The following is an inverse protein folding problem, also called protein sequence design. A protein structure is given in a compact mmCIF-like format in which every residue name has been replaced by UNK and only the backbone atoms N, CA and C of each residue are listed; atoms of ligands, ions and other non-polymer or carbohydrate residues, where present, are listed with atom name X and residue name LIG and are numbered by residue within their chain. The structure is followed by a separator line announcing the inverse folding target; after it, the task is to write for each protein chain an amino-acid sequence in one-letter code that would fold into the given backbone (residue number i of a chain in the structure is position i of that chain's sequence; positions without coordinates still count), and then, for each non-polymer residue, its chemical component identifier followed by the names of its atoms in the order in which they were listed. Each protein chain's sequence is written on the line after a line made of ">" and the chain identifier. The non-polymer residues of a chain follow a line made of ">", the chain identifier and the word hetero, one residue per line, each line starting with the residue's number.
data_IF_489575755463
#
_entry.id   IF_489575755463
#
_cell.length_a   1.000
_cell.length_b   1.000
_cell.length_c   1.000
_cell.angle_alpha   90.00
_cell.angle_beta   90.00
_cell.angle_gamma   90.00
#
_symmetry.space_group_name_H-M   'P 1'
#
loop_
_entity.id
_entity.type
_entity.pdbx_description
1 polymer ?
#
# COMPACT_ATOMS: atom_id res chain seq x y z
N UNK A 1 20.53 17.52 17.44
CA UNK A 1 18.47 17.78 17.24
C UNK A 1 17.96 15.79 17.66
N UNK A 2 17.37 16.38 19.39
CA UNK A 2 16.58 15.09 19.65
C UNK A 2 14.88 14.97 18.78
N UNK A 3 14.31 14.06 18.20
CA UNK A 3 13.45 13.89 17.71
C UNK A 3 11.95 12.79 18.51
N UNK A 4 10.71 13.50 18.74
CA UNK A 4 10.15 12.61 19.18
C UNK A 4 8.82 12.18 18.58
N UNK A 5 8.84 11.04 18.45
CA UNK A 5 7.56 9.95 17.51
C UNK A 5 6.73 8.98 18.26
N UNK A 6 5.53 9.59 17.70
CA UNK A 6 4.25 8.93 18.23
C UNK A 6 4.41 8.30 16.27
N UNK A 7 4.63 9.17 15.55
CA UNK A 7 4.30 8.39 14.33
C UNK A 7 5.74 8.89 13.48
N UNK A 8 5.99 7.78 12.36
CA UNK A 8 7.46 8.50 11.44
C UNK A 8 6.59 9.41 10.14
N UNK A 9 6.77 10.66 10.15
CA UNK A 9 5.65 11.29 9.22
C UNK A 9 6.34 11.04 7.81
N UNK A 10 7.27 10.62 7.06
CA UNK A 10 7.40 10.23 5.81
C UNK A 10 7.17 8.94 5.47
N UNK A 11 6.87 8.10 6.29
CA UNK A 11 6.10 6.91 5.94
C UNK A 11 4.68 7.46 6.16
N UNK A 12 3.94 8.05 7.02
CA UNK A 12 2.65 8.21 6.82
C UNK A 12 1.95 9.14 5.60
N UNK A 13 3.27 9.84 5.04
CA UNK A 13 2.98 10.52 3.67
C UNK A 13 3.00 9.73 2.80
N UNK A 14 4.27 9.34 2.53
CA UNK A 14 3.76 7.48 1.91
C UNK A 14 2.49 6.98 1.66
N UNK A 15 2.33 6.13 2.78
CA UNK A 15 1.21 6.01 3.13
C UNK A 15 -0.23 6.12 2.71
N UNK A 16 -0.29 7.51 2.88
CA UNK A 16 -1.32 8.90 1.96
C UNK A 16 -1.39 8.98 0.62
N UNK A 17 -0.16 8.84 0.31
CA UNK A 17 0.40 9.16 -1.31
C UNK A 17 -0.59 7.91 -1.74
N UNK A 18 0.22 6.74 -1.85
CA UNK A 18 -0.73 5.41 -2.21
C UNK A 18 -1.94 5.89 -2.51
N UNK A 19 -2.71 5.84 -1.11
CA UNK A 19 -4.17 6.31 -0.89
C UNK A 19 -4.57 7.52 -2.12
N UNK A 20 -4.00 8.24 -2.04
CA UNK A 20 -4.56 9.69 -3.25
C UNK A 20 -4.50 9.03 -4.80
N UNK A 21 -3.25 8.60 -4.49
CA UNK A 21 -2.83 8.27 -6.20
C UNK A 21 -4.12 7.17 -6.57
N UNK A 22 -3.71 6.23 -5.89
CA UNK A 22 -5.29 5.02 -6.24
C UNK A 22 -6.71 6.02 -6.20
N UNK A 23 -7.17 6.78 -5.70
CA UNK A 23 -8.62 7.47 -5.68
C UNK A 23 -8.52 8.03 -7.18
N UNK A 24 -7.49 8.90 -7.51
CA UNK A 24 -7.40 9.64 -8.38
C UNK A 24 -7.39 8.40 -9.94
N UNK A 25 -6.15 7.40 -9.70
CA UNK A 25 -6.44 6.30 -10.71
C UNK A 25 -7.57 5.50 -11.19
N UNK A 26 -8.48 5.16 -9.91
CA UNK A 26 -9.55 4.65 -10.33
C UNK A 26 -11.05 4.96 -11.09
N UNK A 27 -10.61 6.28 -10.72
CA UNK A 27 -12.09 7.25 -11.69
C UNK A 27 -11.25 7.91 -13.18
N UNK A 28 -9.90 7.78 -13.02
CA UNK A 28 -9.42 8.72 -13.76
C UNK A 28 -9.82 7.66 -15.27
N UNK A 29 -9.19 6.37 -14.60
CA UNK A 29 -8.80 5.10 -15.87
C UNK A 29 -9.97 5.39 -16.90
N UNK A 30 -11.25 5.52 -16.39
CA UNK A 30 -12.39 5.20 -17.06
C UNK A 30 -12.82 6.59 -18.26
N UNK A 31 -11.60 7.50 -18.25
CA UNK A 31 -11.96 8.95 -18.92
C UNK A 31 -11.06 8.69 -19.88
N UNK A 32 -11.47 8.95 -21.20
CA UNK A 32 -10.47 9.30 -22.26
C UNK A 32 -9.42 10.33 -22.15
N UNK A 33 -9.22 11.30 -21.12
CA UNK A 33 -7.73 11.85 -21.08
C UNK A 33 -7.02 11.15 -20.13
N UNK A 34 -7.40 9.87 -19.54
CA UNK A 34 -6.15 9.16 -19.15
C UNK A 34 -5.88 8.78 -19.96
N UNK A 35 -4.01 8.39 -19.99
CA UNK A 35 -3.71 7.64 -21.45
C UNK A 35 -3.36 6.20 -20.76
N UNK A 36 -3.72 5.63 -21.88
CA UNK A 36 -3.74 4.07 -21.96
C UNK A 36 -2.49 3.10 -21.05
N UNK A 37 -1.45 4.00 -21.91
CA UNK A 37 -0.01 3.65 -21.08
C UNK A 37 0.02 3.53 -19.75
N UNK A 38 -0.97 4.01 -18.90
CA UNK A 38 -0.95 4.18 -17.48
C UNK A 38 -1.96 3.12 -16.69
N UNK A 39 -2.92 2.66 -17.84
CA UNK A 39 -3.61 1.64 -16.87
C UNK A 39 -3.71 0.26 -16.77
N UNK A 40 -4.40 -0.69 -16.22
CA UNK A 40 -3.51 -2.06 -15.67
C UNK A 40 -3.02 -2.96 -17.67
N UNK A 41 -1.91 -3.26 -17.32
CA UNK A 41 -1.50 -3.92 -18.58
C UNK A 41 -2.38 -5.17 -17.98
N UNK A 42 -2.69 -6.10 -19.39
CA UNK A 42 -3.06 -7.21 -19.38
C UNK A 42 -2.42 -8.30 -19.56
N UNK A 43 -1.25 -8.54 -20.26
CA UNK A 43 -0.26 -9.47 -19.80
C UNK A 43 0.84 -9.07 -19.33
N UNK A 44 1.78 -7.71 -19.75
CA UNK A 44 3.15 -7.57 -19.25
C UNK A 44 2.86 -5.97 -19.64
N UNK A 45 3.84 -5.23 -19.08
CA UNK A 45 3.90 -3.87 -18.19
C UNK A 45 4.14 -3.37 -17.37
N UNK A 46 4.18 -1.62 -17.06
CA UNK A 46 4.42 -1.35 -15.91
C UNK A 46 3.36 0.14 -16.33
N UNK A 47 2.07 -0.26 -15.78
CA UNK A 47 1.36 0.90 -15.28
C UNK A 47 1.23 1.78 -14.30
N UNK A 48 0.72 2.42 -14.14
CA UNK A 48 0.58 3.39 -12.84
C UNK A 48 -0.28 2.53 -11.97
N UNK A 49 -1.55 2.32 -12.65
CA UNK A 49 -2.50 1.53 -11.73
C UNK A 49 -1.91 -0.14 -11.34
N UNK A 50 -0.72 -0.50 -12.11
CA UNK A 50 -0.42 -1.84 -12.03
C UNK A 50 0.21 -1.81 -10.62
N UNK A 51 0.98 -0.24 -10.17
CA UNK A 51 1.42 -0.27 -9.32
C UNK A 51 0.91 -0.49 -7.75
N UNK A 52 -0.45 0.39 -8.04
CA UNK A 52 -1.02 0.28 -6.94
C UNK A 52 -1.24 -0.54 -5.57
N UNK A 53 -1.46 -1.69 -6.31
CA UNK A 53 -1.53 -2.84 -5.41
C UNK A 53 -0.60 -3.39 -4.99
N UNK A 54 0.57 -3.34 -5.35
CA UNK A 54 1.36 -4.01 -4.92
C UNK A 54 2.02 -2.85 -3.65
N UNK A 55 2.44 -1.58 -4.27
CA UNK A 55 2.19 -0.56 -3.33
C UNK A 55 1.04 -0.43 -1.71
N UNK A 56 -0.12 -0.92 -1.78
CA UNK A 56 -0.70 -0.70 -1.13
C UNK A 56 -0.24 -2.12 -0.23
N UNK A 57 -0.07 -3.45 -0.56
CA UNK A 57 0.38 -4.32 0.32
C UNK A 57 1.72 -4.25 0.80
N UNK A 58 2.43 -3.49 0.24
CA UNK A 58 3.87 -3.02 0.69
C UNK A 58 3.98 -1.67 2.07
N UNK A 59 2.88 -1.03 1.65
CA UNK A 59 2.32 0.60 2.74
C UNK A 59 2.01 -0.79 3.77
N UNK A 60 1.14 -1.39 3.53
CA UNK A 60 0.42 -2.04 4.82
C UNK A 60 1.18 -2.74 5.88
N UNK A 61 1.89 -3.37 5.01
CA UNK A 61 2.84 -4.16 5.86
C UNK A 61 3.80 -3.64 6.34
N UNK A 62 4.72 -2.24 5.58
CA UNK A 62 5.78 -1.40 6.38
C UNK A 62 5.13 -0.84 7.82
N UNK A 63 3.91 -1.10 8.40
CA UNK A 63 3.59 -0.38 9.56
C UNK A 63 2.88 -1.62 10.24
N UNK A 64 2.58 -2.67 10.15
CA UNK A 64 2.29 -3.72 10.36
C UNK A 64 2.78 -3.88 12.09
N UNK A 65 2.13 -5.18 12.51
CA UNK A 65 2.24 -5.45 14.22
C UNK A 65 3.27 -5.89 14.27
N UNK A 66 4.05 -6.63 13.46
CA UNK A 66 5.31 -7.32 13.18
C UNK A 66 6.07 -6.86 12.93
N UNK A 67 6.23 -5.73 11.88
CA UNK A 67 7.40 -4.60 11.50
C UNK A 67 7.63 -3.85 12.63
N UNK A 68 6.71 -3.43 13.67
CA UNK A 68 6.94 -2.43 15.08
C UNK A 68 7.17 -3.13 15.86
N UNK A 69 7.20 -4.34 16.06
CA UNK A 69 8.45 -5.54 17.05
C UNK A 69 7.48 -5.32 18.44
N UNK A 70 5.96 -4.50 18.52
CA UNK A 70 5.39 -4.37 19.75
C UNK A 70 5.21 -5.70 20.32
N UNK A 71 5.54 -6.77 20.21
CA UNK A 71 5.28 -8.01 20.04
C UNK A 71 6.68 -8.68 20.72
N UNK A 72 7.70 -7.89 21.51
CA UNK A 72 8.73 -8.59 22.50
C UNK A 72 8.30 -9.23 23.55
N UNK A 73 6.58 -9.20 23.74
CA UNK A 73 6.26 -9.52 25.33
C UNK A 73 4.98 -10.43 25.21
N UNK A 74 4.72 -10.76 23.69
CA UNK A 74 3.83 -11.79 23.77
C UNK A 74 4.33 -13.06 22.73
N UNK A 75 4.76 -14.04 23.63
CA UNK A 75 5.33 -15.26 23.23
C UNK A 75 4.14 -16.19 24.02
N UNK A 76 2.81 -15.63 23.62
CA UNK A 76 2.01 -16.51 24.22
C UNK A 76 1.18 -17.06 23.18
N UNK A 77 1.56 -18.41 22.72
CA UNK A 77 1.13 -19.35 21.54
C UNK A 77 1.22 -18.54 20.04
N UNK A 78 1.86 -19.06 19.25
CA UNK A 78 1.84 -18.62 17.95
C UNK A 78 0.43 -19.01 16.98
N UNK A 79 -0.58 -19.66 17.88
CA UNK A 79 -1.70 -20.48 17.14
C UNK A 79 -2.69 -19.15 17.75
N UNK A 80 -2.65 -18.82 18.57
CA UNK A 80 -3.47 -17.80 19.13
C UNK A 80 -3.27 -16.14 18.19
N UNK A 81 -2.57 -16.12 17.93
CA UNK A 81 -1.83 -14.99 17.59
C UNK A 81 -1.91 -15.46 15.66
N UNK A 82 -2.33 -16.57 15.19
CA UNK A 82 -2.74 -16.73 13.83
C UNK A 82 -4.02 -16.88 13.97
N UNK A 83 -5.25 -17.01 14.85
CA UNK A 83 -6.47 -17.11 15.27
C UNK A 83 -6.71 -15.72 15.63
N UNK A 84 -6.15 -14.77 15.87
CA UNK A 84 -6.31 -13.03 15.97
C UNK A 84 -6.66 -12.82 14.67
N UNK A 85 -5.55 -12.87 13.72
CA UNK A 85 -5.29 -12.14 12.16
C UNK A 85 -6.95 -12.99 11.46
N UNK A 86 -7.24 -14.18 12.16
CA UNK A 86 -8.26 -14.30 11.19
C UNK A 86 -9.75 -13.47 11.59
N UNK A 87 -9.64 -13.35 13.03
CA UNK A 87 -10.90 -12.29 13.08
C UNK A 87 -10.45 -10.60 12.42
N UNK A 88 -9.16 -10.47 12.80
CA UNK A 88 -8.84 -9.19 12.27
C UNK A 88 -9.05 -8.76 10.41
N UNK A 89 -8.91 -9.77 9.62
CA UNK A 89 -9.19 -10.12 8.61
C UNK A 89 -10.64 -10.17 8.35
N UNK A 90 -11.25 -10.49 8.60
CA UNK A 90 -13.12 -10.53 8.54
C UNK A 90 -14.01 -9.41 7.93
N UNK A 91 -13.37 -8.11 8.68
CA UNK A 91 -13.73 -6.92 7.34
C UNK A 91 -13.56 -6.79 6.03
N UNK A 92 -12.37 -7.35 5.70
CA UNK A 92 -12.12 -7.77 4.59
C UNK A 92 -12.43 -8.62 3.96
N UNK A 93 -13.09 -9.52 3.89
CA UNK A 93 -13.99 -10.98 3.47
C UNK A 93 -15.11 -10.51 3.50
N UNK A 94 -16.10 -9.86 4.41
CA UNK A 94 -16.92 -8.79 4.09
C UNK A 94 -17.60 -8.32 3.18
N UNK A 95 -16.70 -6.96 2.88
CA UNK A 95 -15.90 -5.84 1.42
C UNK A 95 -15.86 -7.06 0.48
N UNK A 96 -15.09 -7.65 0.79
CA UNK A 96 -14.79 -8.23 -0.96
C UNK A 96 -16.78 -8.96 -1.47
N UNK A 97 -16.79 -10.06 -0.16
CA UNK A 97 -18.61 -10.12 -0.25
C UNK A 97 -19.15 -9.31 -0.81
N UNK A 98 -19.71 -8.18 -0.44
CA UNK A 98 -20.12 -7.02 -0.54
C UNK A 98 -20.04 -6.20 -2.04
N UNK A 99 -18.53 -6.57 -2.57
CA UNK A 99 -18.31 -5.90 -3.69
C UNK A 99 -18.28 -7.21 -4.96
N UNK A 100 -18.75 -8.36 -4.37
CA UNK A 100 -19.06 -9.32 -5.25
C UNK A 100 -20.47 -9.15 -5.74
N UNK A 101 -21.02 -9.23 -4.70
CA UNK A 101 -23.05 -9.53 -4.65
C UNK A 101 -23.03 -7.46 -5.55
N UNK A 102 -22.30 -6.99 -4.85
CA UNK A 102 -23.02 -5.29 -5.66
C UNK A 102 -22.40 -5.64 -7.17
N UNK A 103 -21.44 -5.98 -7.55
CA UNK A 103 -21.32 -5.97 -8.98
C UNK A 103 -21.88 -6.70 -9.56
N UNK A 104 -22.22 -7.93 -9.03
CA UNK A 104 -22.82 -8.97 -9.86
C UNK A 104 -24.27 -8.40 -9.82
N UNK A 105 -25.06 -7.79 -9.04
CA UNK A 105 -26.23 -7.00 -8.66
C UNK A 105 -26.59 -6.26 -9.79
N UNK A 106 -25.60 -5.62 -10.14
CA UNK A 106 -25.60 -3.59 -11.31
C UNK A 106 -24.70 -4.41 -12.74
N UNK A 107 -25.24 -5.80 -12.73
CA UNK A 107 -24.19 -6.33 -14.17
C UNK A 107 -23.36 -5.02 -14.48
N UNK A 108 -22.07 -4.43 -13.71
CA UNK A 108 -21.17 -3.91 -14.05
C UNK A 108 -19.79 -4.45 -14.76
N UNK A 109 -19.45 -4.07 -16.33
CA UNK A 109 -18.51 -4.84 -16.54
C UNK A 109 -17.04 -4.57 -15.69
N UNK A 110 -16.86 -6.41 -15.36
CA UNK A 110 -16.10 -6.55 -14.63
C UNK A 110 -15.06 -6.96 -15.99
N UNK A 111 -13.59 -6.55 -15.41
CA UNK A 111 -12.25 -7.14 -16.05
C UNK A 111 -12.00 -8.26 -15.24
N UNK A 112 -12.10 -9.42 -15.78
CA UNK A 112 -12.01 -10.96 -15.40
C UNK A 112 -10.55 -11.48 -15.69
N UNK A 113 -9.92 -10.60 -15.95
CA UNK A 113 -8.25 -11.05 -16.12
C UNK A 113 -7.66 -9.89 -14.91
N UNK A 114 -8.18 -9.11 -14.21
CA UNK A 114 -7.72 -8.88 -13.20
C UNK A 114 -7.71 -9.73 -12.22
N UNK A 115 -8.85 -10.30 -11.57
CA UNK A 115 -8.32 -11.55 -10.63
C UNK A 115 -9.85 -12.58 -10.12
N UNK A 116 -10.57 -12.76 -11.64
CA UNK A 116 -11.39 -13.58 -12.12
C UNK A 116 -12.81 -12.96 -11.90
N UNK A 117 -13.84 -14.14 -11.62
CA UNK A 117 -15.21 -13.99 -11.67
C UNK A 117 -15.60 -14.22 -10.78
N UNK A 118 -15.22 -14.37 -9.64
CA UNK A 118 -15.89 -14.26 -8.49
C UNK A 118 -14.30 -13.71 -6.99
N UNK A 119 -13.49 -13.13 -7.47
CA UNK A 119 -12.11 -13.24 -6.41
C UNK A 119 -12.20 -11.69 -7.00
N UNK A 120 -11.37 -11.16 -5.64
CA UNK A 120 -11.54 -9.41 -5.91
C UNK A 120 -10.32 -9.28 -4.90
N UNK A 121 -9.98 -8.06 -5.10
CA UNK A 121 -8.75 -7.50 -4.39
C UNK A 121 -8.80 -7.60 -2.58
N UNK A 122 -9.78 -7.31 -2.68
CA UNK A 122 -10.12 -7.58 -0.86
C UNK A 122 -10.08 -8.93 -0.18
N UNK A 123 -10.55 -9.86 -1.16
CA UNK A 123 -10.07 -11.42 -0.93
C UNK A 123 -8.52 -11.53 -1.10
N UNK A 124 -7.92 -11.29 -2.11
CA UNK A 124 -6.24 -11.44 -2.06
C UNK A 124 -5.57 -10.69 -0.82
N UNK A 125 -5.64 -9.31 -0.23
CA UNK A 125 -5.70 -8.74 1.04
C UNK A 125 -5.91 -9.60 2.10
N UNK A 126 -6.79 -10.14 2.51
CA UNK A 126 -7.62 -11.39 3.13
C UNK A 126 -6.22 -12.39 3.32
N UNK A 127 -6.34 -13.18 1.90
CA UNK A 127 -5.43 -14.00 1.83
C UNK A 127 -4.27 -13.87 1.97
N UNK A 128 -3.82 -13.39 1.11
CA UNK A 128 -1.96 -12.56 1.74
C UNK A 128 -1.55 -12.22 3.17
N UNK A 129 -2.39 -11.68 4.06
CA UNK A 129 -2.54 -11.20 5.30
C UNK A 129 -2.19 -12.79 6.31
N UNK A 130 -3.10 -13.59 6.18
CA UNK A 130 -3.68 -14.84 6.81
C UNK A 130 -2.09 -15.74 6.73
N UNK A 131 -1.98 -15.94 4.89
CA UNK A 131 -0.67 -16.80 4.96
C UNK A 131 0.78 -16.14 5.06
N UNK A 132 0.52 -14.48 5.32
CA UNK A 132 2.35 -14.11 5.94
C UNK A 132 2.35 -14.04 6.96
N UNK A 133 1.09 -13.69 7.84
CA UNK A 133 1.34 -14.40 9.17
C UNK A 133 1.60 -15.84 9.85
N UNK A 134 0.88 -16.41 9.32
CA UNK A 134 1.05 -18.09 9.00
C UNK A 134 3.01 -18.11 8.98
N UNK A 135 2.83 -17.95 7.55
CA UNK A 135 4.76 -18.03 7.14
C UNK A 135 5.65 -17.40 8.38
N UNK A 136 5.67 -16.36 8.62
CA UNK A 136 6.41 -15.49 10.08
C UNK A 136 6.42 -15.78 11.12
N UNK A 137 5.16 -17.20 11.34
CA UNK A 137 5.07 -17.66 12.56
C UNK A 137 6.22 -19.06 12.72
N UNK A 138 6.62 -19.48 11.40
CA UNK A 138 6.81 -20.76 10.83
C UNK A 138 8.78 -19.99 10.65
N UNK A 139 9.01 -19.21 10.61
CA UNK A 139 10.34 -18.28 10.33
C UNK A 139 11.10 -17.43 11.15
N UNK A 140 12.05 -17.18 11.94
CA UNK A 140 12.27 -16.42 12.59
C UNK A 140 12.56 -14.93 11.85
N UNK A 141 11.40 -14.08 12.63
CA UNK A 141 11.77 -12.74 12.41
C UNK A 141 12.38 -11.79 11.37
N UNK A 142 14.03 -12.37 12.20
CA UNK A 142 15.32 -11.66 11.64
C UNK A 142 16.07 -12.10 10.36
N UNK A 143 15.31 -13.29 9.57
CA UNK A 143 15.64 -13.69 8.25
C UNK A 143 14.19 -13.63 7.15
N UNK A 144 13.23 -12.57 7.69
CA UNK A 144 12.25 -12.45 6.57
C UNK A 144 12.54 -12.18 5.53
N UNK A 145 13.68 -10.92 4.83
CA UNK A 145 14.24 -11.18 3.53
C UNK A 145 14.44 -12.04 2.71
N UNK A 146 15.24 -13.13 3.24
CA UNK A 146 15.53 -14.65 2.95
C UNK A 146 14.12 -14.87 2.47
N UNK A 147 13.04 -15.19 3.21
CA UNK A 147 11.86 -15.82 2.89
C UNK A 147 11.24 -14.89 1.70
N UNK A 148 11.18 -14.33 1.39
CA UNK A 148 10.58 -13.39 0.78
C UNK A 148 10.74 -13.27 -0.43
N UNK A 149 12.52 -13.53 -0.19
CA UNK A 149 13.53 -13.71 -1.91
C UNK A 149 13.31 -15.18 -2.26
N UNK A 150 12.89 -16.52 -1.24
CA UNK A 150 12.95 -17.39 -1.69
C UNK A 150 11.67 -17.97 -2.35
N UNK A 151 10.24 -17.17 -1.80
CA UNK A 151 8.83 -17.25 -2.05
C UNK A 151 8.97 -16.86 -3.80
N UNK A 152 9.49 -15.74 -3.87
CA UNK A 152 9.40 -15.15 -5.19
C UNK A 152 10.06 -15.91 -5.89
N UNK A 153 11.32 -16.26 -5.80
CA UNK A 153 12.42 -17.44 -6.65
C UNK A 153 11.56 -18.88 -6.77
N UNK A 154 11.10 -19.49 -5.87
CA UNK A 154 10.42 -20.55 -6.24
C UNK A 154 9.39 -20.46 -6.98
N UNK A 155 8.35 -19.08 -6.85
CA UNK A 155 6.90 -18.89 -7.53
C UNK A 155 7.85 -18.73 -9.20
N UNK A 156 8.60 -17.99 -9.16
CA UNK A 156 9.23 -17.92 -10.72
C UNK A 156 9.54 -19.07 -11.47
N UNK A 157 10.44 -19.86 -10.85
CA UNK A 157 11.06 -21.47 -11.11
C UNK A 157 9.14 -22.12 -11.35
N UNK A 158 8.38 -22.12 -10.47
CA UNK A 158 7.21 -22.57 -11.19
C UNK A 158 6.56 -22.23 -11.88
N UNK A 159 6.61 -20.75 -12.20
CA UNK A 159 6.32 -20.36 -13.48
C UNK A 159 6.58 -20.97 -14.89
N UNK A 160 8.09 -20.78 -14.95
CA UNK A 160 8.57 -21.23 -15.99
C UNK A 160 8.91 -23.17 -16.45
N UNK A 161 8.94 -23.62 -15.44
CA UNK A 161 9.09 -24.98 -15.17
C UNK A 161 7.36 -25.67 -15.71
N UNK A 162 6.90 -25.25 -15.27
CA UNK A 162 5.41 -25.90 -14.76
C UNK A 162 4.18 -25.07 -15.92
N UNK A 163 3.50 -26.26 -16.64
CA UNK A 163 2.29 -24.86 -17.38
C UNK A 163 1.37 -24.09 -16.54
N UNK A 164 1.93 -23.65 -15.42
CA UNK A 164 1.33 -23.17 -14.82
C UNK A 164 1.15 -21.43 -15.54
N UNK A 165 1.96 -20.95 -15.88
CA UNK A 165 2.15 -19.18 -16.39
C UNK A 165 1.11 -19.53 -17.72
N UNK A 166 1.11 -20.52 -18.12
CA UNK A 166 0.09 -20.62 -19.60
C UNK A 166 -1.69 -20.69 -18.78
N UNK A 167 -1.60 -21.46 -18.00
CA UNK A 167 -2.64 -21.70 -17.13
C UNK A 167 -3.57 -20.37 -16.84
N UNK A 168 -2.70 -19.62 -16.30
CA UNK A 168 -2.85 -18.11 -15.88
C UNK A 168 -3.19 -17.28 -16.87
N UNK A 169 -2.82 -17.52 -18.10
CA UNK A 169 -2.94 -16.65 -18.43
C UNK A 169 -4.35 -17.34 -19.81
N UNK A 170 -4.48 -18.34 -20.21
CA UNK A 170 -5.35 -18.73 -21.31
C UNK A 170 -6.38 -19.89 -20.99
N UNK A 171 -6.05 -20.36 -19.00
CA UNK A 171 -6.87 -20.98 -18.82
C UNK A 171 -6.74 -22.81 -18.97
N UNK A 172 -7.06 -23.88 -18.85
CA UNK A 172 -7.12 -25.45 -18.79
C UNK A 172 -7.16 -25.48 -20.28
N UNK A 173 -7.73 -25.29 -20.98
CA UNK A 173 -8.16 -25.26 -22.20
C UNK A 173 -7.54 -24.67 -23.56
N UNK A 174 -6.68 -23.73 -22.91
CA UNK A 174 -6.16 -22.66 -23.82
C UNK A 174 -7.19 -21.42 -24.59
N UNK A 175 -8.40 -22.06 -24.25
CA UNK A 175 -9.51 -20.99 -24.74
C UNK A 175 -10.00 -20.13 -23.33
N UNK A 176 -9.27 -19.18 -23.06
CA UNK A 176 -9.81 -18.83 -21.65
C UNK A 176 -11.49 -19.01 -21.05
N UNK A 177 -11.79 -20.68 -21.08
CA UNK A 177 -12.66 -21.21 -20.49
C UNK A 177 -12.48 -21.03 -18.92
N UNK A 178 -13.97 -20.57 -18.42
CA UNK A 178 -14.04 -20.29 -16.66
C UNK A 178 -15.22 -21.49 -16.37
N UNK A 179 -14.86 -22.81 -16.79
CA UNK A 179 -15.51 -23.32 -16.31
C UNK A 179 -14.46 -24.25 -15.18
N UNK A 180 -15.43 -23.67 -13.68
CA UNK A 180 -14.54 -24.79 -12.25
C UNK A 180 -14.66 -23.44 -11.70
N UNK A 181 -14.24 -23.45 -10.13
CA UNK A 181 -13.73 -22.51 -9.55
C UNK A 181 -12.53 -21.60 -9.53
N UNK A 182 -11.54 -22.59 -9.61
CA UNK A 182 -9.99 -22.51 -9.62
C UNK A 182 -9.47 -21.82 -11.09
N UNK A 183 -10.36 -22.29 -12.46
CA UNK A 183 -10.30 -21.38 -13.52
C UNK A 183 -10.62 -20.62 -13.83
N UNK A 184 -11.81 -20.12 -13.06
CA UNK A 184 -12.50 -19.05 -13.04
C UNK A 184 -11.72 -17.63 -12.37
N UNK A 185 -10.77 -18.19 -11.19
CA UNK A 185 -10.52 -17.02 -10.38
C UNK A 185 -8.93 -17.56 -10.26
N UNK A 186 -8.48 -18.15 -11.86
CA UNK A 186 -6.75 -18.39 -11.48
C UNK A 186 -5.77 -16.90 -11.63
N UNK A 187 -6.50 -15.82 -12.06
CA UNK A 187 -5.42 -15.12 -11.83
C UNK A 187 -5.48 -14.17 -10.02
N UNK A 188 -6.06 -14.53 -9.54
CA UNK A 188 -6.22 -13.54 -8.07
C UNK A 188 -5.58 -15.15 -7.47
N UNK A 189 -5.82 -16.09 -7.36
CA UNK A 189 -5.44 -17.02 -7.05
C UNK A 189 -4.00 -17.14 -6.87
N UNK A 190 -3.38 -17.45 -8.05
CA UNK A 190 -2.06 -17.40 -8.41
C UNK A 190 -1.09 -16.10 -7.56
N UNK A 191 -1.51 -14.98 -7.96
CA UNK A 191 -0.70 -14.07 -7.50
C UNK A 191 -0.85 -13.29 -6.44
N UNK A 192 -1.35 -14.74 -5.47
CA UNK A 192 -1.25 -14.44 -4.18
C UNK A 192 0.19 -14.79 -3.84
N UNK A 193 1.07 -15.31 -3.91
CA UNK A 193 2.29 -15.94 -4.19
C UNK A 193 3.52 -14.61 -4.21
N UNK A 194 3.19 -14.13 -5.00
CA UNK A 194 3.79 -12.88 -4.99
C UNK A 194 3.36 -11.53 -4.37
N UNK A 195 2.36 -11.33 -3.99
CA UNK A 195 1.59 -10.68 -2.76
C UNK A 195 2.17 -10.95 -1.66
N UNK A 196 2.42 -12.09 -1.12
CA UNK A 196 3.07 -12.45 0.10
C UNK A 196 4.35 -12.41 -0.15
N UNK A 197 5.32 -12.16 -1.03
CA UNK A 197 6.95 -11.63 -1.05
C UNK A 197 6.42 -10.39 -0.98
N UNK A 198 5.65 -9.81 -1.64
CA UNK A 198 5.60 -8.01 -1.48
C UNK A 198 5.57 -7.68 0.34
N UNK A 199 4.67 -8.21 0.49
CA UNK A 199 3.97 -7.58 2.13
C UNK A 199 5.97 -8.20 2.55
N UNK A 200 5.68 -9.98 2.48
CA UNK A 200 7.22 -9.83 3.57
C UNK A 200 8.20 -8.97 3.70
N UNK A 201 8.80 -8.56 2.23
CA UNK A 201 9.18 -7.75 1.83
C UNK A 201 9.28 -6.21 2.64
N UNK A 202 8.25 -5.77 2.87
CA UNK A 202 7.39 -4.64 3.32
C UNK A 202 7.79 -4.77 4.52
N UNK A 203 7.32 -5.68 5.28
CA UNK A 203 7.87 -6.06 6.44
C UNK A 203 9.06 -6.40 7.46
N UNK A 204 9.99 -6.68 6.47
CA UNK A 204 11.36 -6.94 6.47
C UNK A 204 11.89 -4.75 6.52
N UNK A 205 11.27 -4.11 5.57
CA UNK A 205 11.74 -3.00 5.85
C UNK A 205 10.96 -1.99 6.80
N UNK A 206 10.19 -2.38 7.17
CA UNK A 206 9.77 -1.91 8.66
C UNK A 206 10.32 -2.29 9.56
N UNK A 207 10.48 -3.41 9.59
CA UNK A 207 11.57 -3.77 10.87
C UNK A 207 13.10 -2.63 10.73
N UNK A 208 13.29 -2.40 10.26
CA UNK A 208 14.69 -1.47 10.15
C UNK A 208 14.05 0.10 9.59
N UNK A 209 12.89 0.48 9.17
CA UNK A 209 12.54 1.74 8.83
C UNK A 209 11.68 2.56 10.26
N UNK A 210 10.93 1.33 11.11
CA UNK A 210 10.43 1.93 12.18
C UNK A 210 11.26 1.73 13.42
N UNK A 211 12.55 1.34 13.74
CA UNK A 211 13.37 1.81 14.76
C UNK A 211 13.35 3.20 15.18
N UNK A 212 13.19 3.44 16.55
CA UNK A 212 13.12 4.59 17.11
C UNK A 212 14.44 4.96 16.80
N UNK A 213 14.65 6.65 16.46
CA UNK A 213 16.28 7.08 16.34
C UNK A 213 15.74 8.57 16.27
N UNK A 214 16.48 8.92 17.13
CA UNK A 214 16.51 10.29 18.14
C UNK A 214 17.03 11.45 17.09
N UNK A 215 18.53 11.11 16.51
CA UNK A 215 18.97 11.80 16.13
C UNK A 215 18.94 11.93 14.51
N UNK A 216 18.97 13.01 13.45
CA UNK A 216 18.59 13.49 12.55
C UNK A 216 19.87 12.52 11.73
N UNK A 217 21.00 12.46 12.70
CA UNK A 217 22.26 12.13 11.65
C UNK A 217 21.70 10.39 11.69
N UNK A 218 21.24 9.32 12.62
CA UNK A 218 21.01 8.62 12.60
C UNK A 218 19.60 8.13 11.27
N UNK A 219 18.98 9.12 10.54
CA UNK A 219 18.05 8.99 9.64
C UNK A 219 18.90 9.29 9.00
N UNK A 220 19.93 10.03 8.55
CA UNK A 220 20.94 10.15 7.55
C UNK A 220 21.68 9.24 7.21
N UNK A 221 22.16 7.81 8.53
CA UNK A 221 22.68 6.75 8.35
C UNK A 221 22.36 6.03 7.07
N UNK A 222 20.44 6.37 7.81
CA UNK A 222 19.48 4.93 7.14
C UNK A 222 19.35 4.95 5.53
N UNK A 223 19.69 6.30 4.68
CA UNK A 223 19.67 6.76 3.55
C UNK A 223 20.36 5.83 2.42
N UNK A 224 21.85 5.89 2.83
CA UNK A 224 22.67 4.68 1.90
C UNK A 224 21.82 3.26 2.06
N UNK A 225 21.64 2.83 2.69
CA UNK A 225 20.92 1.52 2.90
C UNK A 225 19.58 1.72 1.95
N UNK A 226 18.97 2.38 1.70
CA UNK A 226 17.85 2.37 1.51
C UNK A 226 17.74 2.52 -0.38
N UNK A 227 18.94 3.85 -0.61
CA UNK A 227 19.43 4.04 -1.76
C UNK A 227 19.97 2.86 -2.57
N UNK A 228 21.15 2.09 -1.38
CA UNK A 228 21.40 0.96 -2.15
C UNK A 228 20.30 -0.42 -2.61
N UNK A 229 19.39 -0.51 -1.73
CA UNK A 229 18.35 -1.14 -2.05
C UNK A 229 17.21 -0.77 -3.06
N UNK A 230 17.57 0.55 -3.33
CA UNK A 230 16.45 0.67 -4.56
C UNK A 230 17.52 0.34 -5.94
N UNK A 231 18.96 1.12 -5.69
CA UNK A 231 19.63 0.64 -6.99
C UNK A 231 20.02 -0.98 -7.00
N UNK A 232 20.24 -1.71 -6.35
CA UNK A 232 19.85 -3.06 -6.32
C UNK A 232 18.94 -3.78 -7.10
N UNK A 233 17.81 -3.23 -6.64
CA UNK A 233 16.20 -3.31 -6.84
C UNK A 233 16.55 -3.30 -8.76
N UNK A 234 16.60 -2.00 -8.66
CA UNK A 234 16.32 -1.32 -10.18
C UNK A 234 17.71 -2.44 -10.99
N UNK A 235 18.80 -3.02 -10.62
CA UNK A 235 19.49 -3.83 -11.39
C UNK A 235 18.99 -5.21 -11.81
N UNK A 236 18.89 -5.22 -10.64
CA UNK A 236 17.92 -7.01 -10.20
C UNK A 236 16.77 -7.28 -11.73
N UNK A 237 15.91 -6.11 -11.71
CA UNK A 237 15.10 -5.82 -12.39
C UNK A 237 15.61 -5.82 -13.95
N UNK A 238 16.49 -4.75 -14.28
CA UNK A 238 16.95 -4.90 -15.76
C UNK A 238 17.28 -6.40 -15.52
N UNK A 239 18.11 -7.42 -15.39
CA UNK A 239 18.98 -8.62 -15.38
C UNK A 239 17.53 -9.32 -15.35
N UNK A 240 16.75 -9.34 -14.69
CA UNK A 240 14.98 -10.23 -14.70
C UNK A 240 14.39 -10.13 -15.77
N UNK A 241 14.59 -8.75 -16.32
CA UNK A 241 13.30 -8.39 -17.37
C UNK A 241 14.26 -9.15 -18.98
N UNK A 242 15.76 -8.90 -18.69
CA UNK A 242 16.68 -9.45 -19.97
C UNK A 242 16.36 -11.29 -20.09
N UNK A 243 16.31 -11.48 -19.03
CA UNK A 243 17.31 -12.77 -18.50
C UNK A 243 15.79 -13.62 -18.71
N UNK A 244 14.75 -13.25 -17.70
CA UNK A 244 13.54 -14.39 -17.27
C UNK A 244 12.54 -13.71 -18.39
N UNK A 245 11.53 -12.59 -17.74
CA UNK A 245 10.62 -12.00 -18.76
C UNK A 245 10.07 -10.56 -18.00
N UNK A 246 9.19 -9.86 -18.33
CA UNK A 246 8.98 -8.60 -18.48
C UNK A 246 7.97 -8.50 -17.31
N UNK A 247 7.72 -7.54 -16.65
CA UNK A 247 7.01 -7.26 -15.39
C UNK A 247 5.59 -7.41 -15.90
N UNK A 248 4.95 -8.25 -15.37
CA UNK A 248 3.38 -8.64 -14.72
C UNK A 248 2.89 -8.56 -13.69
N UNK A 249 1.73 -7.55 -13.69
CA UNK A 249 0.69 -7.61 -12.56
C UNK A 249 -0.18 -9.18 -12.39
N UNK A 250 -0.69 -9.77 -13.48
CA UNK A 250 -1.44 -10.70 -13.59
C UNK A 250 -0.94 -12.03 -12.93
N UNK A 251 0.12 -11.87 -13.91
CA UNK A 251 1.03 -13.23 -13.13
C UNK A 251 1.62 -13.05 -11.50
N UNK A 252 1.95 -11.61 -11.19
CA UNK A 252 2.09 -11.18 -9.95
C UNK A 252 4.05 -11.78 -9.95
N UNK A 253 4.74 -12.20 -11.16
CA UNK A 253 6.03 -12.86 -10.93
C UNK A 253 7.06 -12.13 -10.20
N UNK A 254 8.12 -12.30 -10.66
CA UNK A 254 9.41 -11.93 -9.49
C UNK A 254 9.53 -10.84 -10.48
N UNK A 255 9.74 -9.95 -11.22
CA UNK A 255 10.16 -9.02 -11.74
C UNK A 255 8.88 -7.80 -11.51
N UNK A 256 7.55 -8.19 -11.36
CA UNK A 256 6.87 -7.04 -10.52
C UNK A 256 6.98 -6.89 -8.99
N UNK A 257 8.05 -8.46 -8.23
CA UNK A 257 8.09 -8.48 -7.07
C UNK A 257 9.04 -7.35 -6.66
N UNK A 258 9.96 -7.27 -7.36
CA UNK A 258 11.40 -6.49 -7.38
C UNK A 258 11.22 -4.92 -7.94
N UNK A 259 10.26 -4.66 -8.72
CA UNK A 259 9.41 -3.22 -9.32
C UNK A 259 8.97 -2.65 -8.41
N UNK A 260 8.02 -3.34 -7.65
CA UNK A 260 7.03 -2.88 -6.55
C UNK A 260 8.24 -2.34 -5.52
N UNK A 261 8.93 -3.38 -4.89
CA UNK A 261 9.89 -3.18 -3.86
C UNK A 261 10.56 -2.09 -4.00
N UNK A 262 11.45 -1.96 -5.23
CA UNK A 262 11.76 -0.97 -5.77
C UNK A 262 11.55 0.59 -6.06
N UNK A 263 10.28 0.67 -6.21
CA UNK A 263 9.33 1.85 -6.62
C UNK A 263 9.18 2.35 -5.26
N UNK A 264 8.61 1.36 -4.42
CA UNK A 264 8.43 2.07 -2.84
C UNK A 264 9.25 2.84 -1.98
N UNK A 265 10.85 1.67 -1.99
CA UNK A 265 11.74 2.40 -1.75
C UNK A 265 12.27 3.65 -2.34
N UNK A 266 12.15 3.87 -4.08
CA UNK A 266 12.35 5.32 -4.49
C UNK A 266 11.68 6.30 -3.75
N UNK A 267 10.02 6.12 -3.87
CA UNK A 267 9.16 6.82 -2.99
C UNK A 267 9.54 7.36 -1.85
N UNK A 268 10.11 6.35 -0.41
CA UNK A 268 10.23 6.07 0.60
C UNK A 268 12.10 7.55 0.93
N UNK A 269 12.36 7.54 -0.11
CA UNK A 269 13.57 8.22 0.42
C UNK A 269 13.21 9.56 -0.76
N UNK A 270 12.07 9.26 -1.47
CA UNK A 270 11.97 11.28 -1.93
C UNK A 270 11.39 11.88 -0.76
N UNK A 271 10.55 11.02 0.10
CA UNK A 271 9.66 11.81 1.23
C UNK A 271 10.47 11.77 2.20
N UNK A 272 11.75 10.93 2.74
CA UNK A 272 12.52 11.26 3.77
C UNK A 272 13.50 12.63 3.36
N UNK A 273 13.86 12.57 1.86
CA UNK A 273 14.79 13.44 1.62
C UNK A 273 13.83 15.15 2.17
N UNK A 274 12.44 14.81 1.35
CA UNK A 274 11.70 16.25 1.76
C UNK A 274 11.12 16.59 3.22
N UNK A 275 11.14 15.46 4.32
CA UNK A 275 10.98 15.69 5.35
C UNK A 275 12.33 16.50 6.12
N UNK A 276 13.77 15.40 6.09
CA UNK A 276 14.89 16.31 6.12
C UNK A 276 15.31 17.87 5.66
N UNK A 277 15.35 18.08 4.97
CA UNK A 277 14.97 19.42 4.24
C UNK A 277 14.24 19.95 4.78
N UNK A 278 12.71 19.95 5.28
CA UNK A 278 11.95 21.02 5.82
C UNK A 278 12.40 21.21 7.61
N UNK A 279 12.93 19.94 7.72
CA UNK A 279 13.71 19.91 9.01
C UNK A 279 15.05 20.86 9.18
N UNK A 280 15.66 20.95 8.40
CA UNK A 280 16.93 21.87 8.02
C UNK A 280 16.39 23.55 7.94
N UNK A 281 15.34 23.15 6.82
CA UNK A 281 14.82 24.44 6.53
C UNK A 281 14.86 25.13 7.90
N UNK A 282 13.64 24.42 8.73
CA UNK A 282 13.14 25.05 9.71
C UNK A 282 14.21 25.30 10.99
N UNK A 283 15.32 24.49 11.20
CA UNK A 283 16.71 24.75 11.41
C UNK A 283 17.26 26.15 11.21
N UNK A 284 17.58 26.42 10.14
CA UNK A 284 18.40 27.75 9.39
C UNK A 284 17.52 28.96 9.61
N UNK A 285 15.96 28.53 8.94
CA UNK A 285 15.03 29.88 9.73
C UNK A 285 15.21 30.47 11.09
N UNK A 286 14.85 30.10 11.91
CA UNK A 286 15.50 30.73 13.60
C UNK A 286 14.20 31.19 13.43
N UNK A 287 13.03 31.19 12.87
CA UNK A 287 12.14 32.02 13.19
C UNK A 287 10.59 31.35 12.52
N UNK A 288 9.21 31.57 12.98
CA UNK A 288 8.19 30.71 12.63
C UNK A 288 8.27 30.06 11.43
N UNK A 289 6.72 29.09 11.29
CA UNK A 289 6.38 28.65 10.56
C UNK A 289 6.71 28.22 8.89
N UNK A 290 7.79 27.47 9.11
CA UNK A 290 8.11 26.30 8.09
C UNK A 290 7.23 24.94 8.94
N UNK A 291 6.02 24.27 8.61
CA UNK A 291 5.27 23.45 8.90
C UNK A 291 6.59 22.01 8.70
N UNK A 292 7.06 21.84 9.52
CA UNK A 292 7.98 20.65 9.94
C UNK A 292 6.98 19.89 10.54
N UNK A 293 7.00 18.13 9.65
CA UNK A 293 6.11 17.44 9.99
C UNK A 293 7.02 16.48 11.64
N UNK A 294 8.07 17.23 11.48
CA UNK A 294 8.67 16.40 12.85
C UNK A 294 8.30 17.86 14.40
N UNK A 295 8.97 17.33 15.29
CA UNK A 295 8.66 18.53 16.44
C UNK A 295 9.66 18.58 17.45
N UNK A 296 10.61 19.52 17.40
CA UNK A 296 11.85 19.76 17.92
C UNK A 296 11.86 19.05 19.81
N UNK A 297 12.03 18.44 19.94
CA UNK A 297 12.18 18.45 21.64
C UNK A 297 13.52 19.11 22.08
N UNK A 298 12.85 20.38 22.93
CA UNK A 298 13.46 20.95 23.92
C UNK A 298 14.84 20.11 24.72
N UNK A 299 15.99 20.19 24.24
CA UNK A 299 17.32 19.66 25.26
C UNK A 299 17.22 20.12 26.69
N UNK A 300 16.98 19.62 27.49
CA UNK A 300 17.28 19.65 28.98
C UNK A 300 18.54 20.63 29.36
N UNK A 301 17.40 21.86 29.47
CA UNK A 301 18.75 22.45 30.78
C UNK A 301 17.86 22.63 31.85
N UNK A 302 18.67 22.26 33.05
CA UNK A 302 18.18 21.91 34.32
C UNK A 302 17.81 23.32 35.05
N UNK A 303 16.52 23.55 35.52
CA UNK A 303 16.69 24.27 36.85
C UNK A 303 15.06 24.39 37.50
N UNK A 304 14.79 23.33 38.49
CA UNK A 304 13.84 23.62 39.53
C UNK A 304 12.46 24.45 39.24
N UNK A 305 11.24 23.99 39.32
CA UNK A 305 10.06 24.61 39.95
C UNK A 305 8.72 24.68 39.01
N UNK A 306 7.58 24.21 39.40
CA UNK A 306 6.39 24.30 39.35
C UNK A 306 5.63 23.71 38.06
N UNK A 307 5.36 22.14 38.04
CA UNK A 307 4.11 21.25 37.46
C UNK A 307 3.06 22.94 36.90
N UNK A 308 2.97 23.14 35.86
CA UNK A 308 1.95 23.70 35.38
C UNK A 308 1.33 22.80 34.75
N UNK A 309 0.31 22.00 34.61
CA UNK A 309 -0.22 21.11 33.15
C UNK A 309 -1.31 22.17 32.58
N UNK A 310 -0.86 23.18 31.68
CA UNK A 310 -1.19 24.03 30.35
C UNK A 310 -1.62 23.01 29.46
N UNK A 311 -2.72 22.65 29.78
CA UNK A 311 -3.60 22.08 28.66
C UNK A 311 -3.84 22.45 27.57
N UNK A 312 -3.03 22.69 26.57
CA UNK A 312 -2.42 23.23 24.98
C UNK A 312 -4.32 22.51 24.86
N UNK A 313 -4.89 23.57 24.63
CA UNK A 313 -6.10 23.68 23.52
C UNK A 313 -6.10 22.50 22.62
N UNK A 314 -6.30 21.58 21.98
CA UNK A 314 -6.16 21.37 20.88
C UNK A 314 -6.89 22.17 19.80
N UNK A 315 -6.11 22.80 19.38
CA UNK A 315 -6.22 22.86 17.75
C UNK A 315 -6.38 21.66 16.92
N UNK A 316 -7.55 21.22 16.72
CA UNK A 316 -7.90 20.38 15.46
C UNK A 316 -7.28 20.61 14.34
N UNK A 317 -5.24 20.55 13.98
CA UNK A 317 -4.94 21.43 12.80
C UNK A 317 -5.43 20.33 11.69
N UNK A 318 -6.56 21.05 10.46
CA UNK A 318 -7.00 20.57 9.42
C UNK A 318 -6.12 19.89 8.51
N UNK A 319 -4.96 19.41 8.80
CA UNK A 319 -4.16 18.60 8.07
C UNK A 319 -4.91 17.46 7.25
N UNK A 320 -4.94 17.47 6.09
CA UNK A 320 -6.03 16.26 5.05
C UNK A 320 -5.09 15.31 5.30
N UNK A 321 -3.35 15.12 5.22
CA UNK A 321 -2.71 13.94 5.78
C UNK A 321 -3.01 12.96 6.75
N UNK A 322 -3.12 14.05 7.86
CA UNK A 322 -3.53 13.10 9.19
C UNK A 322 -4.84 12.52 8.83
N UNK A 323 -6.16 13.68 8.15
CA UNK A 323 -6.98 13.07 8.24
C UNK A 323 -7.30 11.98 7.41
N UNK A 324 -7.07 11.75 5.87
CA UNK A 324 -6.44 10.33 5.32
C UNK A 324 -5.68 9.46 6.36
N UNK A 325 -5.34 9.04 6.86
CA UNK A 325 -3.67 9.00 7.95
C UNK A 325 -4.80 8.08 8.76
N UNK A 326 -5.83 8.78 9.31
CA UNK A 326 -7.09 8.10 10.42
C UNK A 326 -7.51 7.01 10.18
N UNK A 327 -8.30 7.08 8.56
CA UNK A 327 -9.35 6.60 8.27
C UNK A 327 -8.94 6.19 6.82
N UNK A 328 -7.42 5.52 6.73
CA UNK A 328 -7.35 5.03 5.05
C UNK A 328 -8.02 4.20 4.50
N UNK A 329 -8.70 2.92 4.84
CA UNK A 329 -9.52 1.95 4.17
C UNK A 329 -10.62 3.06 4.29
N UNK A 330 -11.19 3.62 5.05
CA UNK A 330 -12.88 4.62 4.61
C UNK A 330 -12.69 5.15 3.41
N UNK A 331 -11.60 5.85 3.17
CA UNK A 331 -11.07 7.08 1.95
C UNK A 331 -11.06 6.31 1.25
N UNK A 332 -10.08 4.75 1.04
CA UNK A 332 -10.45 3.92 -0.39
C UNK A 332 -11.57 3.47 -0.87
N UNK A 333 -12.77 3.17 0.36
CA UNK A 333 -13.86 2.17 -0.03
C UNK A 333 -14.88 3.38 -0.62
N UNK A 334 -14.61 4.76 0.23
CA UNK A 334 -15.49 5.50 -0.36
C UNK A 334 -14.93 6.47 -2.15
N UNK A 335 -14.02 6.24 -2.36
CA UNK A 335 -13.73 6.38 -3.62
C UNK A 335 -14.17 5.59 -4.37
N UNK A 336 -14.32 4.47 -4.09
CA UNK A 336 -14.82 2.82 -4.90
C UNK A 336 -16.18 3.43 -5.16
N UNK A 337 -17.16 3.48 -4.34
CA UNK A 337 -18.59 3.68 -4.18
C UNK A 337 -18.49 4.76 -5.10
N UNK A 338 -17.99 6.13 -4.68
CA UNK A 338 -18.50 7.40 -5.66
C UNK A 338 -17.75 6.99 -7.32
N UNK A 339 -16.69 6.43 -7.05
CA UNK A 339 -16.30 5.74 -9.15
C UNK A 339 -17.29 5.17 -9.74
N UNK A 340 -18.47 3.89 -8.81
CA UNK A 340 -19.27 3.71 -9.42
C UNK A 340 -20.95 4.73 -9.42
N UNK A 341 -20.64 5.65 -8.74
CA UNK A 341 -21.86 6.45 -8.85
C UNK A 341 -21.48 7.36 -9.84
N UNK A 342 -20.12 8.05 -10.08
CA UNK A 342 -19.81 8.77 -11.12
C UNK A 342 -20.12 7.70 -12.36
N UNK A 343 -19.48 6.63 -12.79
CA UNK A 343 -19.99 5.66 -13.81
C UNK A 343 -21.39 5.50 -13.78
N UNK A 344 -22.47 5.17 -13.11
CA UNK A 344 -23.68 5.55 -13.39
C UNK A 344 -24.44 6.85 -14.17
N UNK A 345 -23.72 7.88 -13.89
CA UNK A 345 -24.01 9.16 -13.93
C UNK A 345 -23.80 9.69 -15.06
N UNK A 346 -22.43 9.69 -15.17
CA UNK A 346 -21.44 10.26 -16.38
C UNK A 346 -21.27 8.87 -17.58
N UNK A 347 -21.44 9.65 -18.91
CA UNK A 347 -20.80 8.54 -20.08
C UNK A 347 -19.03 8.61 -20.02
N UNK A 348 -18.43 8.14 -19.05
CA UNK A 348 -17.09 8.66 -18.88
C UNK A 348 -16.05 8.09 -20.76
N UNK A 349 -16.65 7.25 -20.99
CA UNK A 349 -16.34 6.50 -22.28
C UNK A 349 -16.14 8.04 -23.35
N UNK A 350 -17.66 9.13 -23.54
CA UNK A 350 -17.77 9.79 -24.72
C UNK A 350 -17.62 11.83 -24.10
N UNK A 351 -17.11 11.43 -22.50
CA UNK A 351 -16.89 12.61 -21.96
C UNK A 351 -16.08 13.59 -22.58
N UNK A 352 -16.09 14.70 -22.54
CA UNK A 352 -14.80 15.84 -22.88
C UNK A 352 -13.68 15.64 -21.87
N UNK A 353 -12.77 16.41 -23.01
CA UNK A 353 -11.69 16.28 -21.42
C UNK A 353 -11.75 17.51 -20.61
N UNK A 354 -12.46 18.63 -21.40
CA UNK A 354 -12.90 19.77 -20.12
C UNK A 354 -13.41 19.28 -19.01
N UNK A 355 -14.55 18.84 -19.29
CA UNK A 355 -15.51 18.33 -18.34
C UNK A 355 -15.17 17.26 -17.05
N UNK A 356 -14.12 15.88 -18.18
CA UNK A 356 -13.18 15.24 -17.61
C UNK A 356 -12.44 15.50 -16.42
N UNK A 357 -11.75 16.55 -16.93
CA UNK A 357 -11.34 17.49 -15.27
C UNK A 357 -11.88 17.88 -14.02
N UNK A 358 -13.23 18.59 -14.46
CA UNK A 358 -14.37 19.25 -14.07
C UNK A 358 -14.84 18.04 -12.78
N UNK A 359 -15.08 16.96 -13.19
CA UNK A 359 -15.59 15.61 -12.17
C UNK A 359 -14.61 15.14 -11.89
N UNK A 360 -13.79 14.78 -12.34
CA UNK A 360 -11.86 14.36 -11.33
C UNK A 360 -11.90 15.27 -10.18
N UNK A 361 -12.17 16.78 -10.19
CA UNK A 361 -11.75 17.67 -9.06
C UNK A 361 -12.73 17.68 -8.43
N UNK A 362 -13.81 18.06 -8.66
CA UNK A 362 -15.11 17.53 -7.68
C UNK A 362 -15.26 16.24 -7.37
N UNK A 363 -14.97 14.92 -8.14
CA UNK A 363 -15.41 13.52 -7.07
C UNK A 363 -13.86 13.74 -5.81
N UNK A 364 -12.54 14.62 -6.24
CA UNK A 364 -11.13 14.25 -4.92
C UNK A 364 -12.11 15.43 -4.57
N UNK A 365 -12.41 16.56 -4.27
CA UNK A 365 -12.89 17.44 -3.36
C UNK A 365 -13.78 16.80 -2.32
N UNK A 366 -15.33 16.45 -3.07
CA UNK A 366 -15.96 15.36 -2.11
C UNK A 366 -15.07 14.38 -0.80
N UNK A 367 -14.46 13.81 -1.87
CA UNK A 367 -13.89 12.48 -1.31
C UNK A 367 -12.88 13.29 0.24
N UNK A 368 -11.97 14.56 -0.11
CA UNK A 368 -11.16 15.09 0.54
C UNK A 368 -11.83 15.74 2.44
N UNK A 369 -13.40 16.50 1.81
CA UNK A 369 -14.21 17.06 2.15
C UNK A 369 -14.88 16.10 3.53
N UNK A 370 -15.17 15.12 3.45
CA UNK A 370 -16.00 13.96 3.99
C UNK A 370 -14.88 13.21 4.80
N UNK A 371 -14.08 13.45 4.52
CA UNK A 371 -12.73 12.77 5.34
C UNK A 371 -12.22 13.81 6.53
N UNK A 372 -11.90 14.32 5.93
CA UNK A 372 -11.85 16.35 6.67
C UNK A 372 -13.08 16.25 7.37
N UNK A 373 -14.18 16.25 7.14
CA UNK A 373 -15.41 16.46 8.33
C UNK A 373 -15.62 15.33 9.37
N UNK A 374 -14.90 14.12 9.23
CA UNK A 374 -14.75 12.84 9.96
C UNK A 374 -13.71 12.86 10.86
N UNK A 375 -12.91 13.42 10.28
CA UNK A 375 -11.23 13.98 11.25
C UNK A 375 -11.65 15.20 12.15
N UNK A 376 -12.46 16.38 11.67
CA UNK A 376 -12.88 17.31 12.58
C UNK A 376 -13.77 16.82 13.41
N UNK A 377 -14.43 16.19 13.44
CA UNK A 377 -15.48 15.75 14.36
C UNK A 377 -15.03 14.66 15.01
N UNK A 378 -13.74 14.24 15.35
CA UNK A 378 -13.09 13.37 15.96
C UNK A 378 -13.15 11.82 15.46
N UNK A 379 -13.73 11.26 14.94
CA UNK A 379 -14.47 9.67 14.63
C UNK A 379 -13.77 9.34 13.61
N UNK A 380 -13.18 8.18 14.30
CA UNK A 380 -12.24 6.69 13.97
C UNK A 380 -13.22 5.76 13.20
N UNK A 381 -13.17 5.81 11.89
CA UNK A 381 -13.96 4.01 11.41
C UNK A 381 -12.68 3.34 11.09
N UNK A 382 -12.11 2.81 12.31
CA UNK A 382 -11.25 1.92 12.20
C UNK A 382 -11.72 0.34 12.52
N UNK A 383 -12.07 0.13 11.40
CA UNK A 383 -12.76 -1.31 11.37
C UNK A 383 -11.61 -2.82 11.45
N UNK A 384 -10.53 -1.97 11.07
CA UNK A 384 -9.10 -3.42 11.63
C UNK A 384 -8.32 -2.91 11.82
#
# INVERSE_FOLDING_TARGET
>A
TSLEMNRIPFVTVFRVFVNIMTCIAILAVDFRIFPRRYAKAETYGTGIMDFGVGAFVFANALVSPEARQKSKSIFHSKFTFVAKQFISVWPLVFLGLARLLSVKGIDYHEHLSEYGVHWNFFFTLAVVRILSSFLMALCPVSKTWVLSASIALIYQWILETTNLKQFILHGSDGKDNRNGFINANREGLFSVFGYIAIYIAGVQSGLYIMKRRALVEDWIKMLPFLVLGTVVSWLLLYACEVCIEPVSRKLSNLTFVIWVVGQCFFFLILYMLADLVLVFAKMLSGVWNVPSSWNNSPELSQSSSTCSKSKTSGSVNACLIEAISRNQLFFFLLSNVLTGVVNLAVDTIHCDAFISIIVLFLYMFCNCLVVTVLHIKNITLKFW
#
